data_IF_679408236210
#
_entry.id   IF_679408236210
#
_cell.length_a   1.000
_cell.length_b   1.000
_cell.length_c   1.000
_cell.angle_alpha   90.00
_cell.angle_beta   90.00
_cell.angle_gamma   90.00
#
_symmetry.space_group_name_H-M   'P 1'
#
loop_
_entity.id
_entity.type
_entity.pdbx_description
1 polymer ?
#
# COMPACT_ATOMS: atom_id res chain seq x y z
N UNK A 1 -19.54 17.32 -0.73
CA UNK A 1 -19.85 16.66 0.17
C UNK A 1 -19.45 17.41 1.65
N UNK A 2 -20.43 17.08 2.24
CA UNK A 2 -20.08 17.79 3.65
C UNK A 2 -19.24 16.94 4.62
N UNK A 3 -17.74 17.84 5.25
CA UNK A 3 -17.19 16.86 5.63
C UNK A 3 -17.99 16.19 7.05
N UNK A 4 -18.47 15.15 7.84
CA UNK A 4 -18.85 14.53 8.86
C UNK A 4 -17.86 14.27 10.17
N UNK A 5 -16.49 13.72 10.14
CA UNK A 5 -15.78 13.41 10.45
C UNK A 5 -14.17 14.37 10.58
N UNK A 6 -14.16 14.76 11.51
CA UNK A 6 -12.78 15.56 11.23
C UNK A 6 -11.77 15.06 11.67
N UNK A 7 -10.70 15.28 10.34
CA UNK A 7 -9.12 14.64 10.65
C UNK A 7 -8.64 16.13 11.06
N UNK A 8 -7.22 15.01 11.87
CA UNK A 8 -6.50 15.73 12.23
C UNK A 8 -4.89 15.54 12.18
N UNK A 9 -4.39 16.03 11.62
CA UNK A 9 -2.71 15.34 11.32
C UNK A 9 -1.86 15.82 11.98
N UNK A 10 -1.34 15.39 13.23
CA UNK A 10 -0.24 14.98 13.29
C UNK A 10 1.45 14.03 12.97
N UNK A 11 2.61 14.98 12.89
CA UNK A 11 3.66 14.10 12.59
C UNK A 11 3.39 13.35 11.34
N UNK A 12 2.59 13.53 10.43
CA UNK A 12 2.61 13.45 9.28
C UNK A 12 2.00 12.07 8.93
N UNK A 13 0.78 11.68 10.21
CA UNK A 13 -0.14 10.70 10.44
C UNK A 13 -1.50 11.61 10.39
N UNK A 14 -2.08 10.55 9.99
CA UNK A 14 -3.69 11.35 10.23
C UNK A 14 -4.66 10.44 11.29
N UNK A 15 -5.36 11.03 12.25
CA UNK A 15 -5.98 10.71 13.55
C UNK A 15 -7.17 11.11 13.04
N UNK A 16 -7.94 10.55 14.01
CA UNK A 16 -9.80 11.04 15.11
C UNK A 16 -9.62 11.55 16.30
N UNK A 17 -10.24 12.17 16.76
CA UNK A 17 -10.51 12.70 18.14
C UNK A 17 -11.56 11.76 18.29
N UNK A 18 -11.30 10.63 19.20
CA UNK A 18 -12.29 9.96 19.86
C UNK A 18 -13.22 10.29 20.43
N UNK A 19 -13.36 11.72 21.21
CA UNK A 19 -14.29 12.26 21.50
C UNK A 19 -15.21 13.31 21.13
N UNK A 20 -14.69 13.60 19.50
CA UNK A 20 -15.36 14.08 18.09
C UNK A 20 -16.62 12.71 18.08
N UNK A 21 -15.42 11.74 17.87
CA UNK A 21 -16.55 10.28 17.12
C UNK A 21 -17.14 10.02 18.12
N UNK A 22 -17.14 9.69 19.43
CA UNK A 22 -18.08 9.19 20.42
C UNK A 22 -19.45 10.23 20.14
N UNK A 23 -19.74 11.44 20.41
CA UNK A 23 -20.30 12.56 19.84
C UNK A 23 -20.95 12.32 18.38
N UNK A 24 -20.68 12.43 17.58
CA UNK A 24 -20.73 12.05 16.08
C UNK A 24 -22.06 11.05 16.47
N UNK A 25 -21.60 10.34 16.87
CA UNK A 25 -22.04 8.18 17.24
C UNK A 25 -23.22 8.49 18.30
N UNK A 26 -23.62 9.64 18.82
CA UNK A 26 -24.59 9.50 19.53
C UNK A 26 -24.64 8.70 20.47
N UNK A 27 -23.27 8.18 21.68
CA UNK A 27 -23.47 6.74 22.12
C UNK A 27 -23.97 7.09 23.46
N UNK A 28 -24.59 6.69 24.18
CA UNK A 28 -25.74 6.66 25.17
C UNK A 28 -24.47 6.26 26.72
N UNK A 29 -23.45 5.19 26.22
CA UNK A 29 -22.89 4.89 27.50
C UNK A 29 -21.56 6.33 27.36
N UNK A 30 -21.38 6.88 29.03
CA UNK A 30 -20.23 7.81 28.79
C UNK A 30 -18.68 7.49 28.41
N UNK A 31 -18.01 8.34 27.52
CA UNK A 31 -16.98 8.66 26.54
C UNK A 31 -16.04 7.66 27.25
N UNK A 32 -15.63 7.71 28.77
CA UNK A 32 -14.32 7.22 29.52
C UNK A 32 -14.23 5.61 29.59
N UNK A 33 -16.33 5.21 29.97
CA UNK A 33 -16.79 3.78 30.07
C UNK A 33 -16.32 3.40 28.52
N UNK A 34 -17.32 3.71 27.71
CA UNK A 34 -17.13 3.14 25.99
C UNK A 34 -15.84 3.02 25.46
N UNK A 35 -14.99 4.32 25.23
CA UNK A 35 -13.47 3.87 24.86
C UNK A 35 -12.49 2.82 25.50
N UNK A 36 -12.40 2.60 26.61
CA UNK A 36 -11.99 1.78 27.41
C UNK A 36 -12.53 0.36 27.30
N UNK A 37 -14.12 -0.07 27.20
CA UNK A 37 -14.64 -1.50 27.00
C UNK A 37 -14.10 -1.55 24.97
N UNK A 38 -14.47 -0.79 23.98
CA UNK A 38 -13.99 -1.11 23.32
C UNK A 38 -12.30 -1.22 22.72
N UNK A 39 -11.46 -0.47 23.59
CA UNK A 39 -9.95 -1.06 23.42
C UNK A 39 -10.07 -2.29 23.60
N UNK A 40 -10.66 -2.92 24.61
CA UNK A 40 -10.48 -4.26 25.30
C UNK A 40 -11.71 -4.96 24.80
N UNK A 41 -12.58 -4.56 24.32
CA UNK A 41 -13.16 -5.94 23.85
C UNK A 41 -12.62 -6.45 22.49
N UNK A 42 -11.88 -5.44 21.51
CA UNK A 42 -11.33 -5.54 19.89
C UNK A 42 -9.88 -5.06 19.91
N UNK A 43 -9.27 -5.50 21.01
CA UNK A 43 -7.85 -5.55 21.18
C UNK A 43 -6.94 -4.63 20.25
N UNK A 44 -7.64 -3.44 20.55
CA UNK A 44 -6.96 -2.29 20.06
C UNK A 44 -5.24 -1.67 20.69
N UNK A 45 -4.63 -1.46 20.04
CA UNK A 45 -2.79 -1.41 20.44
C UNK A 45 -2.80 0.16 20.43
N UNK A 46 -2.24 0.56 21.56
CA UNK A 46 -1.60 2.01 21.92
C UNK A 46 -0.48 2.33 20.88
N UNK A 47 -0.17 3.38 20.47
CA UNK A 47 0.45 3.77 19.50
C UNK A 47 0.35 2.85 18.15
N UNK A 48 -0.79 1.63 18.25
CA UNK A 48 -1.20 1.58 16.69
C UNK A 48 -1.94 1.71 16.10
N UNK A 49 -3.20 1.35 17.03
CA UNK A 49 -4.69 2.21 17.05
C UNK A 49 -5.31 3.21 17.20
N UNK A 50 -4.41 3.52 18.66
CA UNK A 50 -4.71 4.97 18.83
C UNK A 50 -3.55 5.10 19.73
N UNK A 51 -3.76 6.72 19.99
CA UNK A 51 -2.80 6.92 21.21
C UNK A 51 -3.71 8.21 22.02
N UNK A 52 -2.58 7.51 23.64
CA UNK A 52 -3.49 8.72 24.69
C UNK A 52 -2.23 9.89 24.84
N UNK A 53 -3.45 10.94 25.12
CA UNK A 53 -2.54 12.41 25.79
C UNK A 53 -3.75 12.60 26.96
N UNK A 54 -2.83 13.50 28.08
CA UNK A 54 -3.00 14.20 29.13
C UNK A 54 -3.54 15.39 28.78
N UNK A 55 -4.28 16.21 28.91
CA UNK A 55 -4.22 17.30 28.93
C UNK A 55 -3.43 17.62 30.63
N UNK A 56 -2.11 18.34 30.18
CA UNK A 56 -1.55 18.56 31.28
C UNK A 56 -1.67 19.82 31.95
N UNK A 57 -3.00 20.02 32.36
CA UNK A 57 -3.41 21.77 32.68
C UNK A 57 -4.28 21.85 34.20
N UNK A 58 -3.87 22.21 35.06
CA UNK A 58 -4.32 22.31 36.60
C UNK A 58 -5.40 22.53 36.40
N UNK A 59 -6.09 21.32 37.21
CA UNK A 59 -7.23 21.48 36.99
C UNK A 59 -7.69 21.78 38.48
N UNK A 60 -8.33 23.30 37.95
CA UNK A 60 -8.46 24.36 38.75
C UNK A 60 -9.62 23.79 40.17
N UNK A 61 -9.97 22.50 40.02
CA UNK A 61 -11.01 22.37 41.00
C UNK A 61 -10.30 21.04 41.88
N UNK A 62 -9.10 20.09 41.39
CA UNK A 62 -8.63 19.64 42.04
C UNK A 62 -8.72 18.24 40.92
N UNK A 63 -8.83 17.01 40.89
CA UNK A 63 -8.92 15.84 40.30
C UNK A 63 -7.78 15.05 39.48
N UNK A 64 -8.12 13.89 38.63
CA UNK A 64 -7.37 13.14 38.16
C UNK A 64 -7.05 13.67 36.62
N UNK A 65 -5.92 14.02 35.90
CA UNK A 65 -6.11 14.64 34.63
C UNK A 65 -7.19 13.97 33.63
N UNK A 66 -7.87 14.74 32.60
CA UNK A 66 -8.64 14.01 31.88
C UNK A 66 -7.75 13.38 30.53
N UNK A 67 -8.49 11.91 30.19
CA UNK A 67 -7.76 11.82 29.25
C UNK A 67 -8.29 11.58 27.74
N UNK A 68 -7.84 11.83 26.58
CA UNK A 68 -7.71 12.52 25.11
C UNK A 68 -6.83 11.02 24.78
N UNK A 69 -7.53 10.95 23.54
CA UNK A 69 -7.31 9.83 22.56
C UNK A 69 -7.53 10.20 21.23
N UNK A 70 -6.33 10.07 20.28
CA UNK A 70 -6.63 10.20 19.18
C UNK A 70 -6.20 8.66 18.63
N UNK A 71 -7.44 8.48 17.26
CA UNK A 71 -7.77 7.35 16.99
C UNK A 71 -7.30 7.16 15.65
N UNK A 72 -6.23 5.86 15.52
CA UNK A 72 -5.93 5.92 13.52
C UNK A 72 -7.28 5.81 12.64
N UNK A 73 -7.33 6.26 11.48
CA UNK A 73 -8.73 5.90 10.76
C UNK A 73 -9.13 5.15 11.12
N UNK A 74 -8.46 3.21 10.77
CA UNK A 74 -9.35 2.11 10.73
C UNK A 74 -9.66 1.55 12.00
N UNK A 75 -9.17 2.40 13.44
CA UNK A 75 -9.95 2.01 14.16
C UNK A 75 -11.27 2.91 14.12
N UNK A 76 -11.04 4.17 13.97
CA UNK A 76 -12.38 5.32 14.00
C UNK A 76 -13.61 4.49 12.52
N UNK A 77 -13.30 3.82 11.62
CA UNK A 77 -13.79 2.85 10.70
C UNK A 77 -14.65 1.81 11.49
N UNK A 78 -13.98 1.06 12.21
CA UNK A 78 -14.03 -0.17 12.73
C UNK A 78 -15.53 0.42 14.19
N UNK A 79 -15.10 1.08 14.92
CA UNK A 79 -15.35 1.91 15.94
C UNK A 79 -17.21 1.78 15.16
N UNK A 80 -16.99 3.21 13.92
CA UNK A 80 -18.45 3.65 13.44
C UNK A 80 -19.26 2.35 13.11
N UNK A 81 -18.69 0.87 12.61
CA UNK A 81 -19.33 -0.08 12.06
C UNK A 81 -20.07 -1.00 13.21
N UNK A 82 -19.20 -0.83 14.72
CA UNK A 82 -19.57 -1.79 15.57
C UNK A 82 -20.95 -1.09 16.53
N UNK A 83 -21.14 0.45 16.23
CA UNK A 83 -22.58 0.86 16.76
C UNK A 83 -23.72 0.63 16.51
N UNK A 84 -23.80 -0.07 15.74
CA UNK A 84 -24.92 -0.56 14.74
C UNK A 84 -26.29 0.63 15.13
N UNK A 85 -25.95 1.98 15.03
CA UNK A 85 -27.18 2.78 14.71
C UNK A 85 -26.93 3.75 13.99
N UNK A 86 -28.05 4.58 13.52
CA UNK A 86 -28.37 5.81 12.26
C UNK A 86 -27.10 6.66 12.03
N UNK A 87 -26.32 7.17 13.19
CA UNK A 87 -24.55 7.65 13.00
C UNK A 87 -23.52 6.78 12.59
N UNK A 88 -23.87 5.69 13.14
CA UNK A 88 -22.56 4.75 12.73
C UNK A 88 -23.00 3.92 11.46
N UNK A 89 -23.85 4.13 11.03
CA UNK A 89 -24.60 3.83 9.59
C UNK A 89 -24.02 5.44 8.31
N UNK A 90 -24.03 6.33 8.53
CA UNK A 90 -24.08 7.39 7.96
C UNK A 90 -22.34 7.53 8.22
N UNK A 91 -21.72 7.13 9.42
CA UNK A 91 -19.90 7.25 9.23
C UNK A 91 -20.01 6.14 8.58
N UNK A 92 -20.09 4.87 8.58
CA UNK A 92 -19.60 3.87 7.47
C UNK A 92 -20.50 4.37 6.31
N UNK A 93 -20.88 4.84 5.91
CA UNK A 93 -21.32 4.95 4.20
C UNK A 93 -20.12 6.19 3.79
N UNK A 94 -20.20 7.14 4.96
CA UNK A 94 -18.98 8.52 4.99
C UNK A 94 -17.60 8.01 4.47
N UNK A 95 -17.40 7.13 5.22
CA UNK A 95 -15.73 6.51 4.72
C UNK A 95 -15.72 5.81 3.59
N UNK A 96 -17.25 4.71 3.29
CA UNK A 96 -16.56 4.39 2.15
C UNK A 96 -17.21 5.08 0.78
N UNK A 97 -17.39 6.13 0.94
CA UNK A 97 -17.71 7.51 -0.17
C UNK A 97 -15.95 7.49 -0.20
N UNK A 98 -15.57 8.17 0.76
CA UNK A 98 -14.49 8.50 1.24
C UNK A 98 -13.33 7.67 0.14
N UNK A 99 -13.23 6.08 0.36
CA UNK A 99 -12.77 5.81 0.51
C UNK A 99 -13.03 5.05 -1.79
N UNK A 100 -14.27 4.97 -1.74
CA UNK A 100 -13.99 5.01 -3.46
C UNK A 100 -13.53 6.35 -4.09
N UNK A 101 -13.89 7.41 -3.42
CA UNK A 101 -13.41 8.74 -3.68
C UNK A 101 -12.08 8.70 -4.08
N UNK A 102 -11.24 8.29 -3.27
CA UNK A 102 -9.74 8.02 -2.91
C UNK A 102 -9.78 6.71 -3.83
N UNK A 103 -9.94 5.62 -4.20
CA UNK A 103 -9.91 4.84 -4.82
C UNK A 103 -10.13 5.37 -6.78
N UNK A 104 -11.09 5.92 -6.71
CA UNK A 104 -11.45 6.69 -8.11
C UNK A 104 -10.60 8.09 -7.82
N UNK A 105 -10.43 8.53 -7.55
CA UNK A 105 -8.87 9.76 -7.24
C UNK A 105 -7.60 8.84 -7.48
N UNK A 106 -7.44 7.60 -6.93
CA UNK A 106 -6.10 6.85 -7.29
C UNK A 106 -5.95 6.34 -8.82
N UNK A 107 -7.33 5.65 -9.18
CA UNK A 107 -7.96 5.44 -10.74
C UNK A 107 -7.60 6.66 -11.54
N UNK A 108 -7.96 7.21 -11.47
CA UNK A 108 -7.50 9.29 -11.85
C UNK A 108 -6.67 9.24 -11.39
N UNK A 109 -5.67 8.92 -10.31
CA UNK A 109 -4.17 9.46 -10.39
C UNK A 109 -3.51 8.83 -11.37
N UNK A 110 -4.01 7.52 -11.64
CA UNK A 110 -3.44 7.10 -13.30
C UNK A 110 -4.22 7.64 -14.35
N UNK A 111 -5.39 8.32 -14.41
CA UNK A 111 -5.95 9.27 -15.49
C UNK A 111 -5.95 10.69 -15.56
N UNK A 112 -5.36 11.47 -14.61
CA UNK A 112 -5.35 12.49 -14.66
C UNK A 112 -3.98 13.52 -13.72
N UNK A 113 -3.43 13.69 -14.54
CA UNK A 113 -2.24 14.78 -14.66
C UNK A 113 -0.62 13.37 -14.88
N UNK A 114 -0.77 12.69 -15.45
CA UNK A 114 0.21 12.09 -16.61
C UNK A 114 -0.01 12.38 -18.25
N UNK A 115 0.97 13.66 -18.42
CA UNK A 115 0.58 13.91 -20.03
C UNK A 115 1.40 13.06 -20.72
N UNK A 116 0.75 12.69 -22.10
CA UNK A 116 1.22 11.38 -22.38
C UNK A 116 2.61 11.56 -22.75
N UNK A 117 3.51 12.54 -22.46
CA UNK A 117 4.77 12.60 -22.46
C UNK A 117 5.23 11.71 -21.05
N UNK A 118 4.70 12.46 -20.25
CA UNK A 118 5.14 11.52 -18.82
C UNK A 118 4.72 10.06 -19.08
N UNK A 119 3.57 9.71 -19.69
CA UNK A 119 3.31 8.15 -19.66
C UNK A 119 4.45 7.71 -20.24
N UNK A 120 4.57 7.99 -21.61
CA UNK A 120 5.77 7.38 -22.65
C UNK A 120 6.65 7.61 -21.73
N UNK A 121 7.56 8.23 -20.65
CA UNK A 121 8.32 8.77 -19.56
C UNK A 121 8.65 7.47 -18.81
N UNK A 122 7.49 7.23 -17.56
CA UNK A 122 7.34 6.19 -16.73
C UNK A 122 7.39 4.99 -17.89
N UNK A 123 6.90 4.52 -18.93
CA UNK A 123 6.78 3.41 -19.52
C UNK A 123 8.62 3.08 -19.97
N UNK A 124 9.15 3.80 -20.53
CA UNK A 124 10.74 3.98 -20.39
C UNK A 124 11.51 3.65 -19.20
N UNK A 125 11.07 4.47 -18.27
CA UNK A 125 11.89 3.89 -17.13
C UNK A 125 10.85 2.63 -16.66
N UNK A 126 9.90 1.70 -16.99
CA UNK A 126 9.33 0.66 -16.32
C UNK A 126 10.50 -0.75 -17.45
N UNK A 127 10.05 -0.09 -18.56
CA UNK A 127 11.21 -0.74 -19.20
C UNK A 127 12.50 -1.27 -19.62
N UNK A 128 13.00 0.20 -18.55
CA UNK A 128 14.87 -0.11 -18.55
C UNK A 128 15.07 -0.84 -17.26
N UNK A 129 13.73 -0.82 -16.72
CA UNK A 129 14.11 -1.55 -15.13
C UNK A 129 13.95 -2.83 -15.52
N UNK A 130 12.96 -3.21 -16.43
CA UNK A 130 12.17 -4.83 -16.51
C UNK A 130 13.98 -5.17 -17.20
N UNK A 131 13.72 -4.41 -18.16
CA UNK A 131 15.19 -4.95 -19.10
C UNK A 131 16.83 -5.58 -18.15
N UNK A 132 16.64 -4.62 -17.11
CA UNK A 132 17.92 -4.60 -16.13
C UNK A 132 17.61 -5.68 -15.75
N UNK A 133 16.70 -6.25 -15.13
CA UNK A 133 16.40 -7.32 -14.35
C UNK A 133 16.42 -8.41 -15.05
N UNK A 134 15.93 -8.38 -16.31
CA UNK A 134 16.09 -9.70 -17.37
C UNK A 134 17.71 -9.91 -17.48
N UNK A 135 18.29 -9.05 -17.76
CA UNK A 135 20.17 -9.02 -17.96
C UNK A 135 20.65 -9.68 -17.01
N UNK A 136 20.04 -9.61 -15.52
CA UNK A 136 20.75 -11.02 -14.49
C UNK A 136 20.76 -12.04 -14.94
N UNK A 137 20.07 -12.95 -15.42
CA UNK A 137 19.83 -14.41 -15.79
C UNK A 137 20.30 -14.45 -17.60
N UNK A 138 20.87 -13.76 -17.97
CA UNK A 138 21.72 -13.63 -19.17
C UNK A 138 23.17 -14.08 -18.88
N UNK A 139 23.28 -15.58 -19.97
CA UNK A 139 24.67 -15.76 -20.27
C UNK A 139 25.38 -15.34 -21.51
N UNK A 140 26.43 -15.23 -21.38
CA UNK A 140 27.52 -14.74 -23.02
C UNK A 140 26.94 -16.44 -23.97
N UNK A 141 26.40 -15.44 -25.02
CA UNK A 141 26.03 -16.38 -25.92
C UNK A 141 24.28 -16.17 -26.31
N UNK A 142 23.76 -15.86 -24.47
CA UNK A 142 21.99 -16.89 -25.21
C UNK A 142 21.56 -15.63 -25.84
N UNK A 143 21.64 -14.23 -26.23
CA UNK A 143 21.06 -13.41 -27.09
C UNK A 143 21.47 -14.32 -28.46
N UNK A 144 23.01 -14.43 -28.77
CA UNK A 144 23.04 -14.90 -30.17
C UNK A 144 21.78 -16.64 -30.37
N UNK A 145 22.10 -17.03 -29.28
CA UNK A 145 21.25 -18.45 -29.29
C UNK A 145 19.41 -17.99 -29.79
N UNK A 146 18.91 -17.07 -28.61
CA UNK A 146 17.79 -16.68 -28.91
C UNK A 146 17.45 -16.28 -30.21
N UNK A 147 18.29 -14.95 -30.85
CA UNK A 147 18.36 -14.42 -32.53
C UNK A 147 18.29 -15.88 -33.79
N UNK A 148 18.99 -16.82 -33.04
CA UNK A 148 19.37 -18.22 -34.41
C UNK A 148 17.86 -18.88 -33.97
N UNK A 149 17.58 -19.21 -33.24
CA UNK A 149 16.52 -19.66 -32.30
C UNK A 149 15.09 -19.54 -33.46
N UNK A 150 14.70 -18.37 -32.27
CA UNK A 150 14.04 -17.72 -33.03
C UNK A 150 13.71 -16.28 -34.59
N UNK A 151 14.75 -17.14 -35.03
CA UNK A 151 14.69 -16.17 -36.24
C UNK A 151 14.80 -14.59 -36.46
N UNK A 152 14.95 -14.55 -35.34
CA UNK A 152 14.93 -13.43 -35.04
C UNK A 152 16.63 -11.79 -35.26
N UNK A 153 16.43 -10.85 -35.94
CA UNK A 153 17.34 -10.10 -36.07
C UNK A 153 18.51 -9.85 -34.66
N UNK A 154 19.55 -10.37 -34.65
CA UNK A 154 20.39 -9.83 -33.11
C UNK A 154 20.29 -8.39 -32.91
N UNK A 155 20.29 -7.56 -34.16
CA UNK A 155 20.73 -6.54 -33.84
C UNK A 155 18.91 -5.90 -33.06
N UNK A 156 17.64 -6.36 -33.42
CA UNK A 156 16.44 -6.33 -33.06
C UNK A 156 16.37 -6.53 -31.53
N UNK A 157 16.62 -8.17 -31.25
CA UNK A 157 17.01 -7.81 -29.21
C UNK A 157 18.10 -7.40 -29.00
N UNK A 158 18.77 -6.86 -29.75
CA UNK A 158 19.94 -5.85 -28.84
C UNK A 158 19.09 -4.35 -28.24
N UNK A 159 18.47 -4.12 -29.46
CA UNK A 159 17.56 -2.62 -29.43
C UNK A 159 16.50 -2.93 -28.51
N UNK A 160 15.72 -4.07 -27.86
CA UNK A 160 14.89 -4.02 -26.97
C UNK A 160 15.65 -4.69 -25.71
N UNK A 161 16.77 -5.42 -25.38
CA UNK A 161 17.81 -5.35 -24.43
C UNK A 161 17.87 -3.83 -24.17
N UNK A 162 18.43 -3.00 -24.95
CA UNK A 162 18.64 -1.60 -24.42
C UNK A 162 17.56 -0.58 -23.86
N UNK A 163 16.58 -1.36 -23.88
CA UNK A 163 15.52 -0.29 -23.56
C UNK A 163 15.09 0.80 -24.91
N UNK A 164 15.83 0.71 -25.96
CA UNK A 164 15.21 1.48 -27.33
C UNK A 164 14.13 0.87 -28.02
N UNK A 165 13.51 -0.47 -27.86
CA UNK A 165 12.47 -0.73 -28.57
C UNK A 165 11.61 -1.54 -27.99
N UNK A 166 10.48 -1.70 -27.94
CA UNK A 166 9.64 -2.22 -27.43
C UNK A 166 8.68 -3.45 -28.47
N UNK A 167 9.09 -4.73 -28.42
CA UNK A 167 8.49 -6.14 -29.17
C UNK A 167 7.78 -6.81 -27.86
N UNK A 168 6.53 -6.99 -28.19
CA UNK A 168 5.97 -8.03 -27.28
C UNK A 168 6.54 -9.60 -27.18
N UNK A 169 5.96 -9.46 -28.45
CA UNK A 169 7.12 -11.12 -28.67
C UNK A 169 8.18 -11.39 -28.87
N UNK A 170 9.17 -10.28 -28.81
CA UNK A 170 10.96 -10.31 -28.84
C UNK A 170 10.68 -10.37 -26.80
N UNK A 171 10.30 -9.57 -26.22
CA UNK A 171 10.50 -9.62 -25.13
C UNK A 171 9.73 -11.04 -23.98
N UNK A 172 8.42 -11.61 -24.95
CA UNK A 172 8.14 -13.03 -24.32
C UNK A 172 9.64 -14.04 -24.17
N UNK A 173 10.35 -14.10 -25.64
CA UNK A 173 10.87 -14.96 -25.72
C UNK A 173 12.06 -14.73 -24.65
N UNK A 174 12.32 -13.55 -24.77
CA UNK A 174 13.74 -13.30 -23.57
C UNK A 174 13.60 -13.42 -22.14
N UNK A 175 12.14 -13.36 -21.97
CA UNK A 175 11.53 -13.15 -20.57
C UNK A 175 11.91 -14.82 -20.24
N UNK A 176 11.14 -15.85 -20.90
CA UNK A 176 10.91 -17.55 -21.13
C UNK A 176 12.98 -17.80 -20.97
N UNK A 177 13.70 -17.37 -21.91
CA UNK A 177 14.86 -17.84 -21.80
C UNK A 177 15.81 -17.27 -20.56
N UNK A 178 15.26 -16.06 -20.09
CA UNK A 178 15.86 -15.28 -18.59
C UNK A 178 15.32 -16.72 -17.60
N UNK A 179 13.80 -16.93 -17.79
CA UNK A 179 13.49 -17.86 -16.40
C UNK A 179 13.84 -19.07 -16.38
N UNK A 180 14.22 -19.32 -17.35
CA UNK A 180 14.81 -21.17 -18.34
C UNK A 180 16.46 -20.41 -17.32
N UNK A 181 16.91 -20.38 -17.33
CA UNK A 181 18.41 -19.60 -17.21
C UNK A 181 18.30 -19.92 -15.64
N UNK A 182 17.43 -18.87 -14.65
CA UNK A 182 17.50 -18.54 -13.86
C UNK A 182 17.19 -19.72 -13.30
N UNK A 183 15.81 -20.69 -13.36
CA UNK A 183 15.53 -22.08 -12.68
C UNK A 183 16.62 -23.09 -12.72
N UNK A 184 17.47 -22.66 -13.44
CA UNK A 184 18.90 -23.76 -13.82
C UNK A 184 19.59 -23.46 -13.10
N UNK A 185 19.91 -22.01 -12.72
CA UNK A 185 20.80 -21.73 -11.44
C UNK A 185 20.36 -22.24 -10.28
N UNK A 186 19.31 -22.01 -9.32
CA UNK A 186 18.19 -22.43 -8.45
C UNK A 186 18.36 -23.99 -8.29
N UNK A 187 18.17 -24.81 -9.25
CA UNK A 187 18.66 -26.31 -9.51
C UNK A 187 20.16 -26.49 -8.79
N UNK A 188 21.30 -25.85 -9.90
CA UNK A 188 22.25 -25.95 -8.86
C UNK A 188 23.13 -25.53 -7.63
N UNK A 189 22.34 -24.63 -7.51
CA UNK A 189 22.40 -24.35 -5.99
C UNK A 189 21.76 -25.24 -4.79
N UNK A 190 21.00 -25.88 -5.05
CA UNK A 190 19.81 -26.92 -4.78
C UNK A 190 20.82 -28.08 -4.36
N UNK A 191 21.21 -28.39 -5.37
CA UNK A 191 22.39 -29.77 -5.56
C UNK A 191 23.24 -29.54 -4.30
N UNK A 192 24.67 -28.34 -5.00
CA UNK A 192 25.21 -27.87 -4.04
C UNK A 192 25.41 -27.67 -2.65
N UNK A 193 23.92 -27.23 -1.79
CA UNK A 193 23.56 -26.82 -0.76
C UNK A 193 23.65 -28.71 -0.09
N UNK A 194 22.96 -29.30 -0.78
CA UNK A 194 22.76 -31.11 -0.74
C UNK A 194 23.87 -31.54 -0.38
N UNK A 195 25.03 -31.24 -1.08
CA UNK A 195 26.14 -32.00 -0.97
C UNK A 195 27.00 -31.63 0.15
N UNK A 196 26.95 -30.53 0.33
CA UNK A 196 27.52 -29.45 1.76
C UNK A 196 26.90 -30.21 3.00
N UNK A 197 25.56 -30.81 2.78
CA UNK A 197 25.02 -31.33 4.17
C UNK A 197 25.03 -32.99 4.76
N UNK A 198 25.61 -33.74 3.12
CA UNK A 198 26.28 -35.20 2.83
C UNK A 198 27.75 -34.60 3.67
#
# INVERSE_FOLDING_TARGET
MKELIKITQHNGNSFISARELHKFLEVGKVFGAWINERIEQFGFIENQDYVVFSEIGKNPKGGRPMKEYLLSIDMAKELSMLERNEKGKQARIYFIECEKRLREQSLNYYSIEVSPERIAERRKILQKQFVEELRKYFYRGDLTNVSKENKISYNKIIRVMSGNSFDDRIIDILYEKAMNNKYSLECKMEVMITDLKS
#
